data_IF_848414936727
#
_entry.id   IF_848414936727
#
_cell.length_a   1.000
_cell.length_b   1.000
_cell.length_c   1.000
_cell.angle_alpha   90.00
_cell.angle_beta   90.00
_cell.angle_gamma   90.00
#
_symmetry.space_group_name_H-M   'P 1'
#
loop_
_entity.id
_entity.type
_entity.pdbx_description
1 polymer ?
#
# COMPACT_ATOMS: atom_id res chain seq x y z
N UNK A 1 -11.35 -37.27 -61.29
CA UNK A 1 -10.43 -38.04 -62.08
C UNK A 1 -11.20 -37.21 -63.63
N UNK A 2 -10.14 -36.53 -64.10
CA UNK A 2 -9.87 -36.08 -65.48
C UNK A 2 -8.75 -35.95 -65.61
N UNK A 3 -7.77 -36.37 -67.11
CA UNK A 3 -6.60 -36.35 -67.30
C UNK A 3 -6.31 -35.55 -68.22
N UNK A 4 -5.46 -35.30 -69.04
CA UNK A 4 -4.91 -34.44 -70.28
C UNK A 4 -4.55 -33.34 -70.49
N UNK A 5 -3.98 -32.68 -70.58
CA UNK A 5 -2.67 -32.78 -71.69
C UNK A 5 -1.61 -32.23 -71.76
N UNK A 6 -0.41 -32.49 -71.89
CA UNK A 6 0.99 -31.19 -72.06
C UNK A 6 1.22 -31.65 -73.20
N UNK A 7 1.65 -30.41 -74.28
CA UNK A 7 2.62 -29.99 -74.91
C UNK A 7 2.99 -28.63 -75.37
N UNK A 8 4.42 -28.05 -74.62
CA UNK A 8 5.53 -28.04 -75.65
C UNK A 8 5.78 -27.03 -76.79
N UNK A 9 6.64 -26.34 -76.35
CA UNK A 9 7.39 -25.36 -77.61
C UNK A 9 6.89 -24.17 -78.71
N UNK A 10 7.75 -23.06 -78.66
CA UNK A 10 8.83 -22.90 -79.29
C UNK A 10 9.18 -21.50 -79.24
N UNK A 11 10.42 -20.52 -78.85
CA UNK A 11 11.15 -19.52 -79.09
C UNK A 11 11.41 -18.84 -80.26
N UNK A 12 11.14 -17.20 -79.97
CA UNK A 12 11.95 -16.25 -80.32
C UNK A 12 11.68 -14.66 -80.32
N UNK A 13 12.08 -13.85 -79.96
CA UNK A 13 13.89 -13.61 -80.07
C UNK A 13 14.33 -12.30 -79.82
N UNK A 14 15.33 -11.49 -78.84
CA UNK A 14 16.19 -10.87 -78.93
C UNK A 14 15.82 -9.28 -79.70
N UNK A 15 15.45 -7.87 -78.81
CA UNK A 15 15.90 -7.03 -79.14
C UNK A 15 16.58 -6.28 -77.32
N UNK A 16 17.48 -5.98 -77.81
CA UNK A 16 18.40 -5.01 -76.65
C UNK A 16 17.96 -3.38 -77.05
N UNK A 17 17.94 -2.72 -76.34
CA UNK A 17 17.86 -0.97 -76.40
C UNK A 17 18.37 -1.03 -74.86
N UNK A 18 19.51 -0.57 -74.48
CA UNK A 18 19.95 0.47 -73.04
C UNK A 18 19.87 2.13 -73.24
N UNK A 19 19.35 2.63 -72.65
CA UNK A 19 20.03 4.10 -71.61
C UNK A 19 19.27 4.83 -71.20
N UNK A 20 19.60 4.40 -69.93
CA UNK A 20 19.94 6.02 -68.83
C UNK A 20 18.79 6.85 -68.71
N UNK A 21 18.02 6.67 -67.69
CA UNK A 21 18.47 7.93 -66.22
C UNK A 21 17.93 7.83 -65.28
N UNK A 22 18.59 7.46 -63.73
CA UNK A 22 18.44 7.13 -62.74
C UNK A 22 18.55 8.72 -61.75
N UNK A 23 17.02 8.55 -60.90
CA UNK A 23 16.75 9.40 -60.13
C UNK A 23 15.66 9.29 -59.39
N UNK A 24 15.44 8.53 -58.09
CA UNK A 24 14.77 8.91 -56.90
C UNK A 24 14.78 7.80 -56.13
N UNK A 25 15.17 8.57 -54.97
CA UNK A 25 15.87 7.97 -53.99
C UNK A 25 15.39 6.81 -53.01
N UNK A 26 16.30 6.19 -52.47
CA UNK A 26 16.06 4.73 -51.72
C UNK A 26 17.35 4.90 -50.51
N UNK A 27 17.07 6.00 -49.55
CA UNK A 27 17.81 5.19 -48.53
C UNK A 27 17.47 4.18 -47.41
N UNK A 28 18.91 2.99 -47.59
CA UNK A 28 18.41 2.01 -47.29
C UNK A 28 17.84 2.10 -45.61
N UNK A 29 16.38 2.26 -45.75
CA UNK A 29 15.12 1.67 -44.12
C UNK A 29 15.82 0.81 -43.37
N UNK A 30 16.61 0.84 -42.45
CA UNK A 30 17.05 0.11 -41.25
C UNK A 30 15.95 -0.23 -41.00
N UNK A 31 15.13 -1.48 -41.03
CA UNK A 31 14.59 -2.13 -40.96
C UNK A 31 15.39 -2.80 -39.59
N UNK A 32 14.93 -2.13 -38.42
CA UNK A 32 15.85 -2.45 -37.04
C UNK A 32 14.45 -4.15 -36.79
N UNK A 33 15.36 -5.35 -36.74
CA UNK A 33 14.17 -6.39 -36.32
C UNK A 33 13.74 -6.19 -35.36
N UNK A 34 12.71 -6.48 -34.88
CA UNK A 34 12.07 -6.74 -33.68
C UNK A 34 12.87 -7.74 -32.64
N UNK A 35 13.44 -6.98 -31.48
CA UNK A 35 14.31 -7.70 -31.12
C UNK A 35 13.77 -8.76 -30.10
N UNK A 36 14.69 -9.02 -30.05
CA UNK A 36 14.05 -10.59 -28.59
C UNK A 36 13.26 -9.89 -27.47
N UNK A 37 13.55 -9.38 -27.05
CA UNK A 37 12.89 -8.47 -25.86
C UNK A 37 11.31 -7.65 -25.93
N UNK A 38 10.67 -7.16 -27.45
CA UNK A 38 9.82 -6.65 -27.80
C UNK A 38 9.00 -7.83 -27.43
N UNK A 39 8.90 -8.87 -27.88
CA UNK A 39 7.72 -10.21 -27.24
C UNK A 39 7.42 -10.07 -25.83
N UNK A 40 8.44 -10.19 -24.87
CA UNK A 40 8.27 -10.40 -23.56
C UNK A 40 8.06 -9.27 -23.01
N UNK A 41 8.55 -8.16 -22.87
CA UNK A 41 8.06 -6.53 -23.31
C UNK A 41 6.43 -7.00 -22.60
N UNK A 42 6.04 -7.04 -24.11
CA UNK A 42 4.55 -7.03 -24.62
C UNK A 42 3.71 -8.16 -23.84
N UNK A 43 4.26 -9.11 -23.03
CA UNK A 43 3.80 -9.93 -22.33
C UNK A 43 3.95 -9.72 -20.89
N UNK A 44 4.89 -8.99 -20.16
CA UNK A 44 4.73 -8.12 -19.17
C UNK A 44 3.54 -6.88 -19.07
N UNK A 45 4.09 -6.08 -19.85
CA UNK A 45 2.40 -5.51 -20.07
C UNK A 45 1.09 -5.94 -20.02
N UNK A 46 0.76 -6.98 -21.34
CA UNK A 46 -0.49 -7.77 -20.74
C UNK A 46 -0.50 -7.89 -19.60
N UNK A 47 0.48 -8.61 -18.61
CA UNK A 47 0.16 -9.11 -17.08
C UNK A 47 -0.11 -8.07 -16.69
N UNK A 48 0.69 -7.22 -16.22
CA UNK A 48 0.87 -5.69 -15.65
C UNK A 48 -0.96 -5.02 -15.68
N UNK A 49 -1.67 -5.01 -17.07
CA UNK A 49 -2.66 -4.82 -17.20
C UNK A 49 -3.87 -5.60 -16.61
N UNK A 50 -3.38 -6.96 -16.81
CA UNK A 50 -4.66 -7.99 -16.26
C UNK A 50 -4.33 -7.45 -14.93
N UNK A 51 -3.10 -7.97 -14.07
CA UNK A 51 -3.66 -7.27 -12.69
C UNK A 51 -3.93 -6.44 -12.46
N UNK A 52 -4.39 -5.61 -12.84
CA UNK A 52 -5.09 -3.88 -12.81
C UNK A 52 -6.35 -4.29 -12.79
N UNK A 53 -6.74 -4.88 -13.75
CA UNK A 53 -8.68 -5.57 -14.11
C UNK A 53 -8.44 -5.60 -12.63
N UNK A 54 -8.35 -7.54 -11.95
CA UNK A 54 -8.63 -8.15 -10.77
C UNK A 54 -8.64 -6.59 -9.92
N UNK A 55 -7.29 -6.14 -9.88
CA UNK A 55 -7.35 -5.07 -8.39
C UNK A 55 -8.27 -4.47 -8.63
N UNK A 56 -8.64 -3.40 -9.44
CA UNK A 56 -10.34 -2.85 -10.00
C UNK A 56 -11.22 -3.51 -9.22
N UNK A 57 -11.86 -4.97 -9.71
CA UNK A 57 -12.90 -5.38 -9.09
C UNK A 57 -13.06 -5.77 -7.93
N UNK A 58 -11.52 -6.05 -7.51
CA UNK A 58 -11.38 -5.89 -5.66
C UNK A 58 -11.96 -4.50 -5.25
N UNK A 59 -11.77 -3.42 -5.60
CA UNK A 59 -12.14 -2.49 -5.25
C UNK A 59 -13.56 -2.17 -5.39
N UNK A 60 -14.02 -2.66 -6.31
CA UNK A 60 -15.59 -2.79 -6.63
C UNK A 60 -16.40 -3.47 -5.71
N UNK A 61 -15.68 -4.18 -4.92
CA UNK A 61 -15.96 -5.27 -4.46
C UNK A 61 -16.91 -6.73 -5.04
N UNK A 62 -16.47 -7.05 -5.83
CA UNK A 62 -16.55 -8.04 -7.23
C UNK A 62 -15.68 -9.51 -6.85
N UNK A 63 -15.47 -9.78 -5.53
CA UNK A 63 -14.64 -10.32 -5.16
C UNK A 63 -14.65 -12.10 -5.75
N UNK A 64 -16.08 -12.96 -6.05
CA UNK A 64 -16.20 -14.01 -6.85
C UNK A 64 -15.67 -14.00 -8.03
N UNK A 65 -16.22 -12.78 -8.95
CA UNK A 65 -15.98 -12.50 -10.16
C UNK A 65 -14.30 -12.36 -10.36
N UNK A 66 -13.69 -11.61 -9.32
CA UNK A 66 -12.30 -11.79 -9.16
C UNK A 66 -11.61 -12.99 -9.29
N UNK A 67 -11.81 -13.86 -8.66
CA UNK A 67 -11.32 -15.10 -7.87
C UNK A 67 -11.36 -16.02 -9.81
N UNK A 68 -12.37 -15.74 -10.41
CA UNK A 68 -12.41 -16.63 -11.61
C UNK A 68 -11.37 -16.31 -12.71
N UNK A 69 -11.55 -14.47 -12.98
CA UNK A 69 -10.17 -13.98 -13.31
C UNK A 69 -8.83 -14.08 -13.08
N UNK A 70 -8.82 -14.41 -11.91
CA UNK A 70 -7.02 -14.81 -10.77
C UNK A 70 -7.26 -16.38 -11.58
N UNK A 71 -7.84 -17.29 -11.73
CA UNK A 71 -8.02 -18.42 -12.20
C UNK A 71 -7.26 -18.31 -13.57
N UNK A 72 -8.29 -17.89 -14.21
CA UNK A 72 -7.96 -17.32 -15.54
C UNK A 72 -6.86 -16.84 -16.16
N UNK A 73 -5.80 -15.99 -15.18
CA UNK A 73 -4.79 -15.48 -14.95
C UNK A 73 -3.69 -16.35 -14.79
N UNK A 74 -3.99 -17.32 -13.87
CA UNK A 74 -3.02 -18.13 -13.33
C UNK A 74 -2.70 -19.41 -14.40
N UNK A 75 -3.93 -20.15 -15.33
CA UNK A 75 -3.72 -20.75 -16.70
C UNK A 75 -2.73 -20.23 -17.44
N UNK A 76 -2.51 -18.44 -17.61
CA UNK A 76 -1.81 -18.03 -18.78
C UNK A 76 -0.46 -17.38 -18.26
N UNK A 77 -0.21 -16.90 -16.99
CA UNK A 77 0.60 -15.94 -16.93
C UNK A 77 1.07 -16.43 -15.57
N UNK A 78 0.74 -18.14 -14.89
CA UNK A 78 1.45 -18.75 -13.71
C UNK A 78 1.11 -17.68 -12.15
N UNK A 79 1.56 -18.12 -11.60
CA UNK A 79 1.20 -17.83 -9.96
C UNK A 79 1.98 -16.79 -9.27
N UNK A 80 2.32 -15.78 -9.97
CA UNK A 80 3.23 -14.54 -8.69
C UNK A 80 2.75 -14.52 -7.70
N UNK A 81 3.73 -13.76 -6.30
CA UNK A 81 2.76 -13.50 -5.40
C UNK A 81 2.16 -12.56 -5.37
N UNK A 82 1.86 -11.37 -5.56
CA UNK A 82 1.23 -10.46 -6.11
C UNK A 82 -0.16 -11.48 -6.54
N UNK A 83 -0.65 -12.21 -7.20
CA UNK A 83 -2.06 -12.87 -7.66
C UNK A 83 -2.13 -13.17 -6.28
N UNK A 84 -1.15 -14.65 -5.48
CA UNK A 84 -1.41 -15.20 -4.62
C UNK A 84 -2.12 -14.30 -3.98
N UNK A 85 -1.74 -12.81 -3.08
CA UNK A 85 -1.90 -11.87 -2.18
C UNK A 85 -3.30 -11.70 -2.48
N UNK A 86 -4.21 -11.43 -3.94
CA UNK A 86 -5.13 -10.57 -4.82
C UNK A 86 -6.55 -11.90 -4.45
N UNK A 87 -5.79 -13.22 -4.35
CA UNK A 87 -6.49 -14.60 -4.00
C UNK A 87 -7.14 -14.90 -2.88
N UNK A 88 -5.90 -13.99 -2.10
CA UNK A 88 -6.18 -14.49 -0.37
C UNK A 88 -6.84 -13.25 0.03
N UNK A 89 -7.16 -11.88 -0.67
CA UNK A 89 -7.87 -10.61 -0.61
C UNK A 89 -9.27 -10.79 -0.71
N UNK A 90 -9.28 -11.56 -1.50
CA UNK A 90 -11.09 -12.16 -2.28
C UNK A 90 -11.67 -13.37 -1.33
N UNK A 91 -10.77 -14.28 -1.24
CA UNK A 91 -11.24 -15.53 0.17
C UNK A 91 -11.43 -14.69 1.24
N UNK A 92 -10.58 -14.00 1.66
CA UNK A 92 -11.50 -13.13 2.89
C UNK A 92 -12.41 -12.01 2.48
N UNK A 93 -12.65 -11.73 1.80
CA UNK A 93 -14.07 -10.37 1.37
C UNK A 93 -15.18 -11.43 0.61
N UNK A 94 -15.07 -12.90 0.53
CA UNK A 94 -15.82 -13.70 0.54
C UNK A 94 -16.46 -14.85 1.72
N UNK A 95 -15.91 -14.23 3.21
CA UNK A 95 -15.52 -15.09 3.53
C UNK A 95 -15.22 -16.60 4.07
N UNK A 96 -14.27 -17.12 3.18
CA UNK A 96 -13.48 -18.52 2.98
C UNK A 96 -12.24 -18.19 3.95
N UNK A 97 -12.26 -17.92 5.07
CA UNK A 97 -11.28 -17.06 6.07
C UNK A 97 -10.27 -17.92 6.59
N UNK A 98 -9.90 -19.86 6.13
CA UNK A 98 -9.43 -20.16 6.67
C UNK A 98 -8.67 -20.48 5.08
N UNK A 99 -8.86 -20.82 4.10
CA UNK A 99 -8.10 -20.89 2.86
C UNK A 99 -7.27 -18.99 2.51
N UNK A 100 -7.37 -18.22 3.00
CA UNK A 100 -6.80 -16.90 2.96
C UNK A 100 -6.32 -17.02 3.68
N UNK A 101 -6.23 -17.56 4.73
CA UNK A 101 -5.05 -17.50 5.50
C UNK A 101 -3.86 -18.14 5.48
N UNK A 102 -4.14 -19.22 5.12
CA UNK A 102 -3.19 -19.91 4.52
C UNK A 102 -2.50 -19.87 3.18
N UNK A 103 -2.94 -19.08 2.10
CA UNK A 103 -2.24 -17.63 1.37
C UNK A 103 -1.59 -16.77 2.20
N UNK A 104 -2.28 -16.26 3.03
CA UNK A 104 -1.43 -15.22 3.72
C UNK A 104 -0.19 -15.68 4.64
N UNK A 105 -0.16 -17.19 4.97
CA UNK A 105 1.21 -17.42 5.64
C UNK A 105 2.07 -17.62 5.07
N UNK A 106 1.84 -18.22 4.01
CA UNK A 106 2.98 -18.45 2.67
C UNK A 106 3.50 -16.94 2.20
N UNK A 107 3.11 -15.75 2.50
CA UNK A 107 3.45 -14.33 1.80
C UNK A 107 4.31 -13.57 3.15
N UNK A 108 4.32 -14.05 3.73
CA UNK A 108 4.63 -13.47 4.80
C UNK A 108 5.94 -12.91 5.40
N UNK A 109 6.87 -13.67 4.44
CA UNK A 109 8.41 -13.25 4.38
C UNK A 109 9.05 -12.65 2.97
N UNK A 110 7.55 -12.59 2.06
CA UNK A 110 7.80 -12.03 0.97
C UNK A 110 7.84 -10.23 0.84
N UNK A 111 7.89 -9.89 -0.39
CA UNK A 111 7.63 -8.30 -0.72
C UNK A 111 6.29 -7.68 -0.51
N UNK A 112 5.18 -9.22 -0.02
CA UNK A 112 4.31 -8.85 0.17
C UNK A 112 3.86 -8.68 1.44
N UNK A 113 4.75 -9.47 2.58
CA UNK A 113 4.61 -9.38 3.90
C UNK A 113 3.87 -8.42 4.69
N UNK A 114 3.90 -6.95 4.56
CA UNK A 114 3.16 -6.11 5.57
C UNK A 114 1.47 -6.52 4.97
N UNK A 115 1.08 -6.65 3.61
CA UNK A 115 -0.11 -6.87 3.13
C UNK A 115 -0.82 -8.18 3.52
N UNK A 116 0.29 -8.93 3.38
CA UNK A 116 -0.36 -10.44 4.33
C UNK A 116 -0.44 -10.55 5.87
N UNK A 117 0.57 -10.20 6.46
CA UNK A 117 0.10 -9.68 8.03
C UNK A 117 -0.84 -8.90 8.35
N UNK A 118 -1.19 -7.83 7.38
CA UNK A 118 -2.79 -6.87 7.84
C UNK A 118 -3.86 -8.12 7.43
N UNK A 119 -3.96 -8.61 6.16
CA UNK A 119 -4.87 -9.75 5.90
C UNK A 119 -4.76 -10.60 7.12
N UNK A 120 -3.92 -11.05 8.10
CA UNK A 120 -3.93 -12.42 9.18
C UNK A 120 -4.53 -11.27 10.20
N UNK A 121 -4.54 -10.17 10.43
CA UNK A 121 -4.73 -9.14 11.50
C UNK A 121 -6.54 -9.16 11.34
N UNK A 122 -6.78 -9.22 9.76
CA UNK A 122 -8.01 -8.85 9.69
C UNK A 122 -9.21 -9.75 9.71
N UNK A 123 -8.11 -11.13 9.49
CA UNK A 123 -8.91 -12.82 9.47
C UNK A 123 -8.97 -12.75 11.36
N UNK A 124 -8.16 -12.92 11.98
CA UNK A 124 -8.13 -12.50 13.56
C UNK A 124 -9.38 -11.23 14.29
N UNK A 125 -9.11 -10.32 13.71
CA UNK A 125 -10.40 -9.46 14.23
C UNK A 125 -11.76 -9.91 13.68
N UNK A 126 -12.04 -10.44 12.79
CA UNK A 126 -13.17 -11.15 11.93
C UNK A 126 -13.68 -12.85 13.16
N UNK A 127 -12.63 -13.40 13.58
CA UNK A 127 -12.57 -14.23 14.55
C UNK A 127 -12.66 -13.86 15.99
N UNK A 128 -12.55 -12.84 16.31
CA UNK A 128 -13.13 -12.77 17.44
C UNK A 128 -11.65 -13.04 18.33
N UNK A 129 -10.31 -12.66 17.93
CA UNK A 129 -9.06 -13.05 18.84
C UNK A 129 -8.14 -11.93 18.58
N UNK A 130 -8.21 -10.89 19.64
CA UNK A 130 -8.12 -9.56 19.37
C UNK A 130 -6.48 -9.59 19.82
N UNK A 131 -6.03 -10.60 20.51
CA UNK A 131 -3.99 -10.84 20.76
C UNK A 131 -3.46 -10.63 19.73
N UNK A 132 -4.19 -11.44 18.32
CA UNK A 132 -3.78 -12.36 17.18
C UNK A 132 -3.76 -11.07 16.27
N UNK A 133 -5.10 -10.57 16.53
CA UNK A 133 -5.39 -9.32 15.43
C UNK A 133 -4.48 -8.22 15.54
N UNK A 134 -4.11 -8.16 16.80
CA UNK A 134 -3.16 -6.86 17.17
C UNK A 134 -1.74 -7.31 16.91
N UNK A 135 -0.96 -8.49 17.25
CA UNK A 135 -0.14 -8.85 16.58
C UNK A 135 0.21 -9.03 15.63
N UNK A 136 -0.94 -9.26 14.64
CA UNK A 136 -0.43 -9.31 13.24
C UNK A 136 -0.29 -7.62 12.17
N UNK A 137 -1.38 -7.20 13.14
CA UNK A 137 -1.53 -5.67 12.69
C UNK A 137 -0.48 -4.89 12.78
N UNK A 138 0.36 -4.96 14.15
CA UNK A 138 1.79 -4.57 14.30
C UNK A 138 2.45 -4.68 13.89
N UNK A 139 2.42 -5.93 13.12
CA UNK A 139 3.41 -6.67 12.29
C UNK A 139 3.39 -5.98 10.88
N UNK A 140 2.17 -5.96 10.48
CA UNK A 140 1.84 -5.21 9.49
C UNK A 140 2.35 -3.56 9.21
N UNK A 141 2.53 -3.31 10.54
CA UNK A 141 2.87 -1.94 10.14
C UNK A 141 3.92 -1.47 10.32
N UNK A 142 5.18 -2.27 11.07
CA UNK A 142 6.67 -2.30 11.32
C UNK A 142 7.16 -2.49 9.90
N UNK A 143 6.55 -3.01 8.67
CA UNK A 143 6.77 -3.33 7.43
C UNK A 143 6.79 -2.31 6.65
N UNK A 144 5.44 -1.83 6.75
CA UNK A 144 5.00 -0.80 6.10
C UNK A 144 4.29 0.81 6.78
N UNK A 145 5.74 1.38 7.40
CA UNK A 145 5.10 2.29 8.58
C UNK A 145 4.52 3.45 8.10
N UNK A 146 4.28 3.90 6.60
CA UNK A 146 3.38 4.60 5.98
C UNK A 146 1.98 4.43 5.17
N UNK A 147 1.80 3.29 5.61
CA UNK A 147 0.57 3.17 5.61
C UNK A 147 -0.59 3.25 6.15
N UNK A 148 -1.32 4.72 6.04
CA UNK A 148 -2.48 4.71 6.95
C UNK A 148 -3.24 3.93 7.43
N UNK A 149 -4.08 3.05 6.27
CA UNK A 149 -5.13 2.30 6.62
C UNK A 149 -4.37 0.93 7.45
N UNK A 150 -3.75 0.78 7.73
CA UNK A 150 -2.69 -0.30 8.67
C UNK A 150 -2.52 0.40 9.78
N UNK A 151 -2.26 1.37 10.02
CA UNK A 151 -2.07 1.99 11.12
C UNK A 151 -3.08 2.54 12.04
N UNK A 152 -4.43 3.04 10.75
CA UNK A 152 -5.62 3.14 11.08
C UNK A 152 -6.58 2.04 12.21
N UNK A 153 -5.83 0.38 11.01
CA UNK A 153 -6.75 -0.72 11.56
C UNK A 153 -5.76 -1.33 13.11
N UNK A 154 -4.57 -1.32 13.16
CA UNK A 154 -3.70 -1.48 14.58
C UNK A 154 -4.42 -0.52 15.53
N UNK A 155 -4.57 1.35 15.41
CA UNK A 155 -5.05 1.62 16.41
C UNK A 155 -6.10 1.83 16.79
N UNK A 156 -7.53 1.05 15.81
CA UNK A 156 -8.71 0.94 16.07
C UNK A 156 -8.75 -0.19 16.73
N UNK A 157 -7.97 -0.98 16.53
CA UNK A 157 -8.30 -2.22 17.45
C UNK A 157 -7.25 -2.36 19.15
N UNK A 158 -6.75 -1.33 19.05
CA UNK A 158 -5.96 -1.03 20.67
C UNK A 158 -7.39 -0.43 21.40
N UNK A 159 -8.41 0.58 20.66
CA UNK A 159 -8.99 1.18 21.31
C UNK A 159 -10.12 0.21 21.77
N UNK A 160 -10.46 -1.10 21.23
CA UNK A 160 -11.33 -2.08 20.84
C UNK A 160 -10.79 -3.02 22.25
N UNK A 161 -9.74 -2.91 22.35
CA UNK A 161 -9.02 -3.55 23.64
C UNK A 161 -8.68 -3.10 24.96
N UNK A 162 -9.29 -1.24 24.47
CA UNK A 162 -9.16 -0.32 25.66
C UNK A 162 -7.66 0.23 26.05
N UNK A 163 -7.19 -0.20 25.30
CA UNK A 163 -5.22 0.37 25.06
C UNK A 163 -5.57 2.01 24.81
N UNK A 164 -6.04 2.66 25.20
CA UNK A 164 -5.77 4.07 24.68
C UNK A 164 -4.56 5.16 24.38
N UNK A 165 -4.04 4.42 25.74
CA UNK A 165 -2.67 5.46 25.10
C UNK A 165 -1.62 4.64 23.91
N UNK A 166 -2.06 3.52 23.65
CA UNK A 166 -1.05 3.00 22.68
C UNK A 166 -1.83 2.83 21.29
N UNK A 167 -3.12 3.45 21.29
CA UNK A 167 -4.04 3.39 19.90
C UNK A 167 -3.68 5.11 19.62
N UNK A 168 -3.29 6.27 20.12
CA UNK A 168 -3.12 7.31 19.99
C UNK A 168 -1.80 7.85 18.96
N UNK A 169 -0.67 7.37 19.07
CA UNK A 169 0.66 7.31 17.98
C UNK A 169 0.18 6.97 16.63
N UNK A 170 -0.76 5.57 16.24
CA UNK A 170 -0.79 4.47 15.06
C UNK A 170 -1.89 5.69 14.39
N UNK A 171 -2.86 6.11 15.02
CA UNK A 171 -4.08 6.61 15.06
C UNK A 171 -3.92 8.36 14.38
N UNK A 172 -3.04 9.13 15.14
CA UNK A 172 -2.72 10.67 15.16
C UNK A 172 -1.77 10.14 13.49
N UNK A 173 -0.84 9.32 13.63
CA UNK A 173 -0.30 9.35 11.93
C UNK A 173 -1.01 8.61 10.55
N UNK A 174 -2.23 7.85 10.95
CA UNK A 174 -2.86 7.74 9.87
C UNK A 174 -3.92 8.71 9.46
N UNK A 175 -4.06 9.83 9.94
CA UNK A 175 -4.54 11.14 9.82
C UNK A 175 -4.03 12.23 9.07
N UNK A 176 -2.31 11.95 9.60
CA UNK A 176 -1.89 13.24 9.13
C UNK A 176 -1.07 12.48 7.66
N UNK A 177 -1.03 11.43 7.41
CA UNK A 177 -0.61 10.49 6.14
C UNK A 177 -1.68 10.25 5.27
N UNK A 178 -2.82 10.48 5.65
CA UNK A 178 -4.58 10.75 4.74
C UNK A 178 -5.51 11.44 5.71
N UNK A 179 -4.97 13.14 5.24
CA UNK A 179 -5.89 13.57 5.60
C UNK A 179 -7.63 14.15 5.23
N UNK A 180 -7.25 13.40 4.40
CA UNK A 180 -8.68 12.97 3.06
C UNK A 180 -9.38 11.71 3.59
N UNK A 181 -9.09 11.41 4.30
CA UNK A 181 -9.49 9.48 4.49
C UNK A 181 -10.32 10.18 5.74
N UNK A 182 -11.70 10.28 5.92
CA UNK A 182 -12.65 10.00 6.69
C UNK A 182 -12.89 8.92 7.41
N UNK A 183 -12.28 7.85 7.63
CA UNK A 183 -12.10 6.53 8.43
C UNK A 183 -11.06 7.24 9.50
N UNK A 184 -9.77 7.78 8.72
CA UNK A 184 -8.44 7.61 10.00
C UNK A 184 -8.97 8.98 10.83
N UNK A 185 -9.59 9.81 10.06
CA UNK A 185 -10.38 11.43 10.74
C UNK A 185 -11.01 10.45 12.69
N UNK A 186 -12.20 9.83 11.60
CA UNK A 186 -13.04 9.29 12.64
C UNK A 186 -12.62 8.67 13.76
N UNK A 187 -11.46 7.78 13.35
CA UNK A 187 -10.85 7.07 14.45
C UNK A 187 -10.36 7.92 15.66
N UNK A 188 -9.39 8.75 14.76
CA UNK A 188 -9.01 9.81 15.80
C UNK A 188 -9.72 10.63 16.48
N UNK A 189 -10.92 10.88 16.19
CA UNK A 189 -12.23 12.00 17.02
C UNK A 189 -12.50 10.19 17.92
N UNK A 190 -12.66 9.05 17.36
CA UNK A 190 -13.14 8.28 18.43
C UNK A 190 -12.59 8.25 19.50
N UNK A 191 -10.78 8.09 19.07
CA UNK A 191 -9.87 8.26 20.38
C UNK A 191 -9.86 9.14 21.06
N UNK A 192 -10.14 10.58 20.85
CA UNK A 192 -10.06 12.04 21.42
C UNK A 192 -11.93 11.96 22.20
N UNK A 193 -12.47 11.26 21.82
CA UNK A 193 -13.96 11.17 22.97
C UNK A 193 -14.08 10.09 24.18
N UNK A 194 -13.15 9.01 23.58
CA UNK A 194 -12.63 8.07 24.67
C UNK A 194 -11.82 9.00 25.59
N UNK A 195 -11.13 9.29 25.51
CA UNK A 195 -10.44 10.03 26.42
C UNK A 195 -11.03 11.30 26.87
N UNK A 196 -11.97 11.61 26.69
CA UNK A 196 -12.81 12.59 27.30
C UNK A 196 -12.55 14.08 26.51
N UNK A 197 -12.17 14.21 25.58
CA UNK A 197 -11.42 15.54 24.84
C UNK A 197 -12.40 15.69 23.63
N UNK A 198 -14.00 16.07 23.78
CA UNK A 198 -14.53 16.16 23.10
C UNK A 198 -14.60 17.04 22.11
N UNK A 199 -14.41 18.12 22.73
CA UNK A 199 -14.09 19.70 21.93
C UNK A 199 -13.18 19.43 20.49
N UNK A 200 -11.97 18.44 20.61
CA UNK A 200 -11.15 18.13 19.81
C UNK A 200 -11.98 17.06 18.56
N UNK A 201 -12.58 15.97 19.01
CA UNK A 201 -13.21 15.46 18.71
C UNK A 201 -13.94 16.04 17.86
N UNK A 202 -14.94 17.00 17.99
CA UNK A 202 -15.80 17.60 17.33
C UNK A 202 -15.23 18.91 16.22
N UNK A 203 -13.97 19.52 16.14
CA UNK A 203 -13.15 20.03 15.70
C UNK A 203 -12.01 19.24 14.61
N UNK A 204 -12.23 18.02 14.54
CA UNK A 204 -11.56 16.96 13.79
C UNK A 204 -12.79 16.61 12.86
N UNK A 205 -13.92 15.76 13.52
CA UNK A 205 -14.91 15.91 12.64
C UNK A 205 -15.83 16.86 11.42
N UNK A 206 -15.71 18.22 12.08
CA UNK A 206 -16.00 19.24 11.69
C UNK A 206 -15.20 19.73 10.40
N UNK A 207 -13.63 19.63 10.59
CA UNK A 207 -12.76 19.87 9.50
C UNK A 207 -12.91 18.86 8.19
N UNK A 208 -13.16 17.75 8.78
CA UNK A 208 -13.05 16.82 7.94
C UNK A 208 -14.35 16.98 6.82
N UNK A 209 -15.36 17.34 7.75
CA UNK A 209 -16.51 17.59 6.76
C UNK A 209 -17.40 15.88 7.04
N UNK A 210 -16.92 15.47 8.00
CA UNK A 210 -17.96 14.22 8.47
C UNK A 210 -19.14 14.41 7.92
N UNK A 211 -19.45 13.92 7.26
CA UNK A 211 -21.55 13.63 7.70
C UNK A 211 -21.77 13.12 8.97
N UNK A 212 -23.03 13.77 9.18
CA UNK A 212 -24.18 13.34 10.49
C UNK A 212 -23.95 12.06 11.02
N UNK A 213 -24.30 11.69 10.02
CA UNK A 213 -24.45 9.89 10.13
C UNK A 213 -23.11 9.69 10.58
N UNK A 214 -22.13 9.53 10.03
CA UNK A 214 -20.70 9.42 10.42
C UNK A 214 -20.76 9.77 11.88
N UNK A 215 -20.35 11.25 12.08
CA UNK A 215 -20.49 11.58 13.37
C UNK A 215 -21.30 11.31 14.40
N UNK A 216 -22.58 10.51 14.52
CA UNK A 216 -23.35 9.71 15.35
C UNK A 216 -22.61 8.41 15.42
N UNK A 217 -22.11 7.70 14.27
CA UNK A 217 -21.72 6.41 14.61
C UNK A 217 -20.52 6.24 15.15
N UNK A 218 -19.48 7.87 15.42
CA UNK A 218 -18.07 7.99 16.13
C UNK A 218 -18.73 7.94 17.61
N UNK A 219 -19.94 8.77 17.86
CA UNK A 219 -20.40 8.99 19.24
C UNK A 219 -20.97 7.63 19.70
N UNK A 220 -21.62 6.73 18.80
CA UNK A 220 -22.25 5.50 19.03
C UNK A 220 -20.77 4.08 19.81
N UNK A 221 -20.29 4.58 19.09
CA UNK A 221 -19.06 3.28 18.95
C UNK A 221 -18.01 4.22 20.82
N UNK A 222 -18.02 5.45 20.41
CA UNK A 222 -17.19 5.88 22.00
C UNK A 222 -18.09 5.43 23.21
N UNK A 223 -19.58 5.40 22.85
CA UNK A 223 -19.98 4.87 23.78
C UNK A 223 -20.08 2.99 24.27
N UNK A 224 -19.87 2.54 23.43
CA UNK A 224 -20.06 1.01 23.27
C UNK A 224 -18.61 0.83 23.88
N UNK A 225 -17.42 1.52 23.45
CA UNK A 225 -16.07 1.43 24.49
C UNK A 225 -15.68 1.93 25.28
N UNK A 226 -16.42 2.63 26.08
CA UNK A 226 -16.31 2.91 27.26
C UNK A 226 -16.08 2.19 28.46
N UNK A 227 -17.17 0.91 28.24
CA UNK A 227 -16.74 0.05 29.56
C UNK A 227 -15.36 -0.71 29.35
N UNK A 228 -14.99 -0.87 28.81
CA UNK A 228 -13.71 -1.65 28.28
C UNK A 228 -12.46 -0.92 28.54
N UNK A 229 -12.63 0.51 28.00
CA UNK A 229 -11.22 0.97 28.60
C UNK A 229 -11.49 1.61 30.05
N UNK A 230 -12.50 2.31 30.65
CA UNK A 230 -12.80 1.71 31.96
C UNK A 230 -11.91 0.38 32.87
N UNK A 231 -12.42 -0.30 31.96
CA UNK A 231 -12.29 -1.55 32.90
C UNK A 231 -10.69 -1.61 32.51
N UNK A 232 -10.12 -1.29 31.61
CA UNK A 232 -8.44 -1.67 31.52
C UNK A 232 -7.72 -0.91 32.15
N UNK A 233 -8.17 0.64 32.17
CA UNK A 233 -7.68 1.23 32.70
C UNK A 233 -7.68 1.14 34.46
N UNK A 234 -9.07 0.62 34.93
CA UNK A 234 -8.74 -0.07 36.57
C UNK A 234 -7.55 -0.51 36.72
N UNK A 235 -7.51 -1.79 35.47
CA UNK A 235 -6.55 -3.16 35.81
C UNK A 235 -5.28 -2.54 35.85
N UNK A 236 -4.58 -1.67 34.94
CA UNK A 236 -3.79 -0.93 34.88
C UNK A 236 -2.94 0.04 36.25
N UNK A 237 -4.27 0.78 36.98
CA UNK A 237 -4.42 1.03 38.25
C UNK A 237 -4.00 -0.07 39.28
N UNK A 238 -4.62 -1.46 39.47
CA UNK A 238 -4.51 -2.27 40.00
C UNK A 238 -2.84 -3.06 40.40
N UNK A 239 -2.48 -3.30 38.78
CA UNK A 239 -0.94 -4.07 38.52
C UNK A 239 0.28 -2.78 38.96
N UNK A 240 -0.42 -1.31 39.70
CA UNK A 240 0.59 -0.95 40.05
C UNK A 240 1.85 -0.57 38.85
N UNK A 241 1.45 0.21 38.04
CA UNK A 241 1.97 1.15 37.22
C UNK A 241 3.65 0.96 36.61
N UNK A 242 3.81 -0.22 36.33
CA UNK A 242 4.95 -1.23 35.57
C UNK A 242 4.86 -0.12 34.50
N UNK A 243 5.25 1.18 34.63
CA UNK A 243 5.86 1.49 33.14
C UNK A 243 7.34 0.49 32.50
N UNK A 244 6.95 -0.01 31.52
CA UNK A 244 8.27 -0.83 31.24
C UNK A 244 9.61 0.27 31.44
N UNK A 245 10.55 -0.24 31.55
CA UNK A 245 11.79 0.99 31.83
C UNK A 245 12.14 1.74 30.63
N UNK A 246 12.06 3.21 30.42
CA UNK A 246 11.76 3.61 29.22
C UNK A 246 13.57 2.65 28.29
N UNK A 247 13.21 2.61 27.47
CA UNK A 247 14.52 1.42 26.43
C UNK A 247 15.45 2.43 26.87
N UNK A 248 16.15 2.29 27.27
CA UNK A 248 17.54 3.24 27.69
C UNK A 248 17.84 3.07 26.24
N UNK A 249 18.26 4.26 25.28
CA UNK A 249 18.70 4.78 23.97
C UNK A 249 20.40 3.84 24.71
N UNK A 250 20.75 3.04 23.93
CA UNK A 250 21.86 2.83 23.95
C UNK A 250 22.64 3.95 23.07
N UNK A 251 22.98 4.86 24.11
CA UNK A 251 23.54 6.11 23.11
C UNK A 251 25.23 5.91 23.47
N UNK A 252 25.25 5.07 22.01
CA UNK A 252 26.48 4.81 21.64
C UNK A 252 26.36 6.34 20.63
N UNK A 253 27.54 7.33 20.53
CA UNK A 253 27.07 8.76 20.52
C UNK A 253 27.00 9.21 18.86
N UNK A 254 25.96 9.35 18.13
CA UNK A 254 25.91 10.29 16.79
C UNK A 254 25.15 11.89 17.60
N UNK A 255 25.77 12.46 17.40
CA UNK A 255 25.47 13.73 17.86
C UNK A 255 24.21 13.93 17.02
N UNK A 256 23.26 14.37 16.85
CA UNK A 256 21.63 14.79 15.89
C UNK A 256 22.68 16.12 15.74
N UNK A 257 22.83 16.14 14.45
CA UNK A 257 23.47 17.46 13.57
C UNK A 257 21.93 18.34 13.76
N UNK A 258 22.17 19.88 13.87
CA UNK A 258 21.28 20.75 14.22
C UNK A 258 20.54 20.79 12.82
N UNK A 259 19.12 21.57 13.46
CA UNK A 259 17.94 21.57 12.45
C UNK A 259 18.83 22.81 11.37
N UNK A 260 18.14 22.01 9.59
CA UNK A 260 18.46 22.88 8.53
C UNK A 260 18.13 24.50 8.48
N UNK A 261 17.93 24.61 9.60
CA UNK A 261 16.95 26.08 9.66
C UNK A 261 18.63 27.10 10.07
N UNK A 262 19.60 26.87 10.96
CA UNK A 262 21.01 27.42 11.67
C UNK A 262 21.56 27.61 10.40
N UNK A 263 21.57 26.98 9.23
CA UNK A 263 23.21 27.03 8.13
C UNK A 263 22.86 28.10 7.22
N UNK A 264 21.86 29.22 7.49
CA UNK A 264 21.97 30.29 6.99
C UNK A 264 22.04 31.18 7.73
N UNK A 265 22.69 31.34 8.96
CA UNK A 265 22.62 32.57 9.60
C UNK A 265 24.00 33.45 8.89
N UNK A 266 24.47 34.44 8.50
CA UNK A 266 25.47 35.07 7.91
C UNK A 266 26.48 35.32 9.11
N UNK A 267 27.48 34.71 9.18
CA UNK A 267 28.53 34.58 10.71
C UNK A 267 29.20 36.43 11.03
N UNK A 268 29.02 36.65 11.89
CA UNK A 268 29.76 38.04 12.01
C UNK A 268 31.02 38.07 12.30
N UNK A 269 31.60 38.74 10.93
CA UNK A 269 32.76 38.50 11.20
C UNK A 269 33.81 39.60 12.17
N UNK A 270 34.69 38.74 13.38
CA UNK A 270 35.35 39.35 13.91
C UNK A 270 36.62 39.39 13.34
N UNK A 271 37.04 40.79 13.52
CA UNK A 271 38.72 41.18 13.91
C UNK A 271 38.87 42.58 12.87
N UNK A 272 38.93 43.80 13.68
CA UNK A 272 39.63 44.08 13.82
C UNK A 272 40.03 45.47 14.84
N UNK A 273 40.67 45.07 15.10
CA UNK A 273 41.50 45.97 16.78
C UNK A 273 42.42 46.15 16.59
N UNK A 274 43.09 47.69 16.02
CA UNK A 274 44.05 48.57 16.23
C UNK A 274 43.84 49.78 15.50
N UNK A 275 43.54 50.94 16.58
CA UNK A 275 44.79 51.48 16.97
C UNK A 275 44.55 52.80 17.96
N UNK A 276 44.86 53.04 19.32
CA UNK A 276 44.82 54.16 20.16
C UNK A 276 46.26 54.45 20.41
N UNK A 277 46.30 55.30 19.79
CA UNK A 277 47.77 56.75 20.43
C UNK A 277 47.58 57.82 19.87
N UNK A 278 47.15 58.40 20.69
CA UNK A 278 47.49 60.56 21.21
C UNK A 278 46.31 61.51 20.01
#
# INVERSE_FOLDING_TARGET
MNDSTKRHATLAAVALVAALAGACGSGPGHRVPPSADEPARRADDDRTVYLGLIERMQREGAYYASLAHIDAFRQRHGDPPRLRLMQADALRGTGQADAARQIYETLTGGAYAAAAWHGLGLIAVAGGQPARAEQALARATELAPLNADYLGDLGYQRLRAGRLADARTPLAMAAELSPANPRAIANLALWSLLQGDTRRAETLMQGAKLPDASRQAVYRLASELRPAVRHAQRADASTGGASPPPLAASAAGIAAPPPMLERFRPSPSAGDGLLDER
#
